data_IF_480649696951
#
_entry.id   IF_480649696951
#
_cell.length_a   1.000
_cell.length_b   1.000
_cell.length_c   1.000
_cell.angle_alpha   90.00
_cell.angle_beta   90.00
_cell.angle_gamma   90.00
#
_symmetry.space_group_name_H-M   'P 1'
#
loop_
_entity.id
_entity.type
_entity.pdbx_description
1 polymer ?
#
# COMPACT_ATOMS: atom_id res chain seq x y z
N UNK A 1 -6.93 9.25 0.40
CA UNK A 1 -5.34 9.27 0.40
C UNK A 1 -4.35 9.10 1.59
N UNK A 2 -3.96 8.37 1.32
CA UNK A 2 -2.76 7.86 2.37
C UNK A 2 -1.98 9.24 3.18
N UNK A 3 -1.40 8.89 4.25
CA UNK A 3 -0.80 10.20 4.88
C UNK A 3 0.56 9.35 4.32
N UNK A 4 2.01 9.68 3.66
CA UNK A 4 3.08 9.47 3.62
C UNK A 4 3.67 10.41 5.04
N UNK A 5 4.74 10.48 5.61
CA UNK A 5 5.60 11.15 6.23
C UNK A 5 6.20 12.10 5.20
N UNK A 6 6.20 13.08 5.75
CA UNK A 6 6.57 14.58 5.17
C UNK A 6 8.11 14.05 4.94
N UNK A 7 8.82 13.76 6.09
CA UNK A 7 10.40 13.74 4.87
C UNK A 7 10.69 11.98 4.65
N UNK A 8 10.65 12.07 3.62
CA UNK A 8 10.77 10.84 3.57
C UNK A 8 12.91 10.40 2.62
N UNK A 9 13.66 9.59 3.71
CA UNK A 9 14.86 9.43 3.98
C UNK A 9 15.22 8.23 3.11
N UNK A 10 15.64 8.29 1.76
CA UNK A 10 16.07 7.50 0.68
C UNK A 10 16.83 6.70 1.50
N UNK A 11 16.70 5.54 0.83
CA UNK A 11 17.29 4.30 1.28
C UNK A 11 16.99 3.69 2.80
N UNK A 12 16.22 4.12 3.49
CA UNK A 12 15.81 3.95 4.72
C UNK A 12 14.47 3.10 4.85
N UNK A 13 14.14 2.58 5.85
CA UNK A 13 12.62 1.52 5.67
C UNK A 13 11.70 2.91 6.55
N UNK A 14 10.48 2.84 5.98
CA UNK A 14 8.99 3.55 6.38
C UNK A 14 8.24 2.49 6.81
N UNK A 15 7.54 3.19 8.18
CA UNK A 15 6.23 2.11 8.13
C UNK A 15 5.23 3.09 7.73
N UNK A 16 4.66 2.14 7.11
CA UNK A 16 3.11 3.16 6.09
C UNK A 16 1.87 2.22 6.74
N UNK A 17 0.97 2.68 7.39
CA UNK A 17 0.00 2.26 7.87
C UNK A 17 -1.01 3.22 6.53
N UNK A 18 -2.30 2.40 6.33
CA UNK A 18 -3.66 2.69 5.67
C UNK A 18 -4.47 1.64 6.23
N UNK A 19 -5.61 2.84 6.67
CA UNK A 19 -6.90 1.82 6.98
C UNK A 19 -7.75 2.12 6.33
N UNK A 20 -9.15 1.45 6.41
CA UNK A 20 -10.16 1.66 5.61
C UNK A 20 -10.82 2.94 6.07
N UNK A 21 -11.63 3.53 5.25
CA UNK A 21 -12.85 4.77 6.19
C UNK A 21 -13.53 3.87 7.18
N UNK A 22 -13.47 5.11 7.76
CA UNK A 22 -14.01 4.59 9.24
C UNK A 22 -14.38 3.31 9.75
N UNK A 23 -12.79 2.48 9.42
CA UNK A 23 -12.39 1.21 10.00
C UNK A 23 -13.13 0.46 9.30
N UNK A 24 -13.99 0.07 8.03
CA UNK A 24 -14.03 -0.87 7.51
C UNK A 24 -13.47 -1.12 6.73
N UNK A 25 -14.09 -2.66 6.48
CA UNK A 25 -12.92 -3.57 6.07
C UNK A 25 -12.69 -3.41 4.44
N UNK A 26 -11.63 -3.82 4.12
CA UNK A 26 -10.79 -3.47 2.73
C UNK A 26 -10.84 -5.14 1.91
N UNK A 27 -10.48 -5.95 2.85
CA UNK A 27 -10.34 -7.12 2.29
C UNK A 27 -11.09 -8.07 3.24
N UNK A 28 -12.30 -8.70 1.54
CA UNK A 28 -13.20 -9.57 2.20
C UNK A 28 -12.68 -11.10 1.79
N UNK A 29 -11.97 -11.47 1.24
CA UNK A 29 -11.63 -12.91 1.00
C UNK A 29 -10.01 -12.96 0.58
N UNK A 30 -9.38 -14.16 0.66
CA UNK A 30 -8.22 -14.07 0.33
C UNK A 30 -7.73 -14.02 -0.86
N UNK A 31 -8.82 -13.74 -2.10
CA UNK A 31 -8.28 -13.62 -3.37
C UNK A 31 -8.00 -12.26 -3.35
N UNK A 32 -8.72 -11.32 -2.52
CA UNK A 32 -8.25 -10.11 -2.23
C UNK A 32 -7.06 -9.35 -1.72
N UNK A 33 -6.46 -10.03 -0.66
CA UNK A 33 -5.11 -10.17 0.16
C UNK A 33 -4.05 -10.25 -1.20
N UNK A 34 -4.17 -11.33 -2.08
CA UNK A 34 -3.91 -11.82 -2.74
C UNK A 34 -3.28 -10.83 -4.10
N UNK A 35 -4.78 -10.23 -4.61
CA UNK A 35 -4.63 -9.02 -5.23
C UNK A 35 -3.73 -7.84 -4.79
N UNK A 36 -3.97 -7.77 -3.65
CA UNK A 36 -3.14 -6.74 -3.38
C UNK A 36 -2.11 -6.67 -3.30
N UNK A 37 -2.04 -7.75 -2.97
CA UNK A 37 -0.04 -8.21 -2.76
C UNK A 37 0.48 -8.19 -4.52
N UNK A 38 -0.05 -8.43 -5.08
CA UNK A 38 0.69 -8.52 -6.84
C UNK A 38 0.51 -7.08 -7.09
N UNK A 39 -0.43 -6.10 -7.00
CA UNK A 39 -0.53 -5.30 -7.28
C UNK A 39 0.25 -4.51 -6.42
N UNK A 40 0.81 -4.56 -5.14
CA UNK A 40 1.75 -3.72 -4.31
C UNK A 40 3.02 -3.72 -5.06
N UNK A 41 3.50 -5.22 -5.24
CA UNK A 41 4.64 -5.66 -5.71
C UNK A 41 5.07 -5.35 -7.16
N UNK A 42 4.06 -5.28 -8.07
CA UNK A 42 4.08 -4.78 -9.16
C UNK A 42 4.22 -2.58 -9.14
N UNK A 43 3.67 -2.26 -8.22
CA UNK A 43 4.23 -0.78 -8.09
C UNK A 43 5.49 -0.75 -7.49
N UNK A 44 6.07 -1.53 -6.42
CA UNK A 44 7.12 -1.23 -6.11
C UNK A 44 8.11 -1.59 -6.63
N UNK A 45 8.17 -2.71 -7.49
CA UNK A 45 9.01 -2.27 -8.72
C UNK A 45 9.13 -1.69 -9.67
N UNK A 46 8.25 -0.92 -10.23
CA UNK A 46 8.24 0.07 -11.20
C UNK A 46 8.79 1.52 -10.53
N UNK A 47 8.35 1.57 -9.52
CA UNK A 47 8.97 2.61 -8.60
C UNK A 47 10.14 2.94 -7.71
N UNK A 48 11.01 1.48 -7.46
CA UNK A 48 12.24 1.05 -7.28
C UNK A 48 12.11 1.33 -5.53
N UNK A 49 11.35 0.81 -5.09
CA UNK A 49 11.04 0.48 -3.45
C UNK A 49 11.20 -0.87 -3.20
N UNK A 50 11.86 -1.21 -2.21
CA UNK A 50 11.69 -2.24 -1.43
C UNK A 50 11.03 -2.81 -0.58
N UNK A 51 10.50 -3.65 -0.10
CA UNK A 51 9.52 -4.43 0.42
C UNK A 51 10.21 -4.94 1.92
N UNK A 52 10.01 -4.20 3.18
CA UNK A 52 11.00 -5.24 3.91
C UNK A 52 10.06 -6.44 4.73
N UNK A 53 9.04 -5.62 5.23
CA UNK A 53 7.69 -6.67 5.50
C UNK A 53 6.47 -5.93 5.34
N UNK A 54 5.42 -6.93 5.62
CA UNK A 54 4.08 -6.37 5.53
C UNK A 54 2.83 -6.98 6.79
N UNK A 55 1.86 -6.16 6.87
CA UNK A 55 1.08 -7.32 7.78
C UNK A 55 -0.50 -6.48 6.99
N UNK A 56 -1.25 -7.68 6.35
CA UNK A 56 -2.51 -7.03 6.10
C UNK A 56 -3.58 -7.76 7.11
N UNK A 57 -4.41 -6.74 7.44
CA UNK A 57 -5.51 -6.89 8.90
C UNK A 57 -7.33 -6.55 7.73
N UNK A 58 -7.81 -7.24 8.10
CA UNK A 58 -9.38 -6.65 7.19
C UNK A 58 -9.10 -5.29 7.34
N UNK A 59 -8.98 -4.45 7.96
CA UNK A 59 -9.28 -3.24 7.98
C UNK A 59 -8.52 -2.14 7.68
N UNK A 60 -7.13 -3.05 7.52
CA UNK A 60 -6.02 -1.76 7.50
C UNK A 60 -4.55 -2.58 7.04
N UNK A 61 -3.48 -2.17 6.64
CA UNK A 61 -2.50 -2.73 6.11
C UNK A 61 -1.21 -1.91 6.85
N UNK A 62 -0.22 -2.79 7.16
CA UNK A 62 1.11 -1.90 7.98
C UNK A 62 1.88 -2.64 6.81
N UNK A 63 2.86 -1.52 6.11
CA UNK A 63 3.97 -1.80 5.08
C UNK A 63 5.55 -1.08 5.82
N UNK A 64 6.61 -1.98 5.73
CA UNK A 64 7.25 -1.40 5.81
C UNK A 64 8.50 -1.58 4.35
N UNK A 65 8.63 -0.21 4.09
CA UNK A 65 8.98 0.16 2.62
C UNK A 65 10.47 1.02 2.79
N UNK A 66 11.06 0.30 1.50
CA UNK A 66 12.49 0.95 2.04
C UNK A 66 12.35 2.03 -0.05
N UNK A 67 12.04 3.44 0.14
CA UNK A 67 12.43 4.47 -0.96
C UNK A 67 14.15 4.32 -1.08
N UNK A 68 14.16 3.89 -3.04
CA UNK A 68 15.23 4.65 -3.68
C UNK A 68 15.16 6.11 -4.19
N UNK A 69 14.19 6.24 -4.38
CA UNK A 69 14.15 7.50 -4.85
C UNK A 69 12.67 8.40 -3.69
N UNK A 70 13.44 9.30 -3.88
CA UNK A 70 12.09 10.30 -2.28
C UNK A 70 10.47 10.54 -2.74
N UNK A 71 10.28 11.08 -4.24
CA UNK A 71 9.18 10.88 -4.65
C UNK A 71 8.01 9.68 -4.94
N UNK A 72 9.23 8.60 -4.40
CA UNK A 72 8.96 7.24 -5.52
C UNK A 72 7.77 6.55 -4.62
N UNK A 73 7.95 6.94 -2.73
CA UNK A 73 7.05 6.43 -1.88
C UNK A 73 5.64 6.40 -2.00
N UNK A 74 5.29 7.82 -1.90
CA UNK A 74 3.54 8.41 -2.10
C UNK A 74 3.38 7.48 -3.70
N UNK A 75 3.97 7.62 -4.29
CA UNK A 75 3.55 7.00 -5.55
C UNK A 75 2.81 5.69 -6.12
N UNK A 76 4.06 4.79 -5.24
CA UNK A 76 3.62 3.40 -5.08
C UNK A 76 2.44 3.32 -4.82
N UNK A 77 2.38 3.59 -3.33
CA UNK A 77 1.54 3.72 -2.04
C UNK A 77 -0.09 3.78 -2.71
N UNK A 78 -0.02 5.27 -3.39
CA UNK A 78 -1.56 6.02 -3.86
C UNK A 78 -2.02 4.85 -4.81
N UNK A 79 -0.80 4.95 -5.76
CA UNK A 79 -1.31 4.01 -7.13
C UNK A 79 -1.91 2.46 -7.05
N UNK A 80 -1.31 1.68 -6.01
CA UNK A 80 -1.80 0.27 -5.54
C UNK A 80 -2.73 0.60 -4.97
N UNK A 81 -3.40 1.68 -3.66
CA UNK A 81 -4.91 1.77 -3.21
C UNK A 81 -5.81 1.99 -4.21
N UNK A 82 -5.59 2.87 -4.96
CA UNK A 82 -6.63 3.62 -6.38
C UNK A 82 -6.58 2.42 -7.24
N UNK A 83 -5.48 1.19 -7.73
CA UNK A 83 -5.92 0.24 -8.84
C UNK A 83 -6.74 -0.98 -7.99
N UNK A 84 -6.44 -1.17 -6.61
CA UNK A 84 -7.26 -2.32 -5.70
C UNK A 84 -8.57 -1.79 -5.91
N UNK A 85 -9.04 -0.10 -5.89
CA UNK A 85 -10.31 0.14 -5.16
C UNK A 85 -10.76 -0.41 -7.15
N UNK A 86 -10.64 0.31 -8.15
CA UNK A 86 -10.66 -0.07 -9.49
C UNK A 86 -11.12 -1.38 -9.37
N UNK A 87 -10.15 -2.21 -9.00
CA UNK A 87 -10.01 -3.59 -9.02
C UNK A 87 -11.50 -4.16 -8.98
N UNK A 88 -11.84 -4.14 -7.79
CA UNK A 88 -13.07 -4.61 -6.66
C UNK A 88 -14.32 -4.37 -7.13
N UNK A 89 -15.48 -5.19 -7.26
CA UNK A 89 -16.80 -5.08 -7.17
C UNK A 89 -17.20 -4.52 -5.92
N UNK A 90 -16.47 -4.60 -4.66
CA UNK A 90 -17.18 -4.28 -3.71
C UNK A 90 -16.15 -2.91 -3.46
N UNK A 91 -16.76 -1.87 -3.10
CA UNK A 91 -15.93 -0.61 -2.68
C UNK A 91 -14.75 -1.09 -1.76
N UNK A 92 -13.37 -1.04 -1.93
CA UNK A 92 -12.82 -1.22 -0.53
C UNK A 92 -12.87 0.28 0.01
N UNK A 93 -12.23 0.48 1.52
CA UNK A 93 -12.57 1.65 2.18
C UNK A 93 -11.35 2.22 2.52
N UNK A 94 -10.62 2.05 1.41
CA UNK A 94 -9.06 2.94 0.91
C UNK A 94 -9.38 4.38 0.54
#
# INVERSE_FOLDING_TARGET
MPRIARIVAEGFPHHITQRGNRRQKVFFSESDYRTYLDLLRSHLKLFSLDIESYCLMPNHVHLILVPHKKDNLALAVGRTHQKALSNQVKKPSF
#
